data_IF_835044705703
#
_entry.id   IF_835044705703
#
_cell.length_a   1.000
_cell.length_b   1.000
_cell.length_c   1.000
_cell.angle_alpha   90.00
_cell.angle_beta   90.00
_cell.angle_gamma   90.00
#
_symmetry.space_group_name_H-M   'P 1'
#
loop_
_entity.id
_entity.type
_entity.pdbx_description
1 polymer ?
#
# COMPACT_ATOMS: atom_id res chain seq x y z
N UNK A 1 -19.36 41.68 -16.55
CA UNK A 1 -19.52 40.74 -17.27
C UNK A 1 -18.78 39.55 -17.74
N UNK A 2 -17.08 39.72 -17.15
CA UNK A 2 -16.19 38.90 -17.21
C UNK A 2 -14.90 38.26 -16.94
N UNK A 3 -15.34 37.89 -15.51
CA UNK A 3 -14.73 37.20 -14.51
C UNK A 3 -15.27 35.98 -14.20
N UNK A 4 -16.03 35.29 -14.44
CA UNK A 4 -16.71 33.99 -14.19
C UNK A 4 -15.59 32.65 -14.90
N UNK A 5 -14.76 33.40 -16.09
CA UNK A 5 -13.48 32.33 -16.52
C UNK A 5 -12.82 31.39 -15.93
N UNK A 6 -12.21 32.03 -14.49
CA UNK A 6 -11.13 31.54 -14.23
C UNK A 6 -11.87 30.32 -12.98
N UNK A 7 -13.00 30.27 -12.92
CA UNK A 7 -13.47 29.12 -11.51
C UNK A 7 -13.48 28.04 -12.40
N UNK A 8 -13.24 27.71 -13.34
CA UNK A 8 -13.57 26.11 -14.35
C UNK A 8 -12.34 25.94 -14.58
N UNK A 9 -10.89 26.31 -14.05
CA UNK A 9 -9.52 25.40 -14.11
C UNK A 9 -9.57 24.32 -13.01
N UNK A 10 -10.42 24.92 -11.90
CA UNK A 10 -10.59 24.11 -10.50
C UNK A 10 -10.77 22.43 -10.43
N UNK A 11 -11.88 22.14 -12.17
CA UNK A 11 -12.51 21.33 -12.27
C UNK A 11 -11.63 20.14 -12.84
N UNK A 12 -10.59 20.10 -13.33
CA UNK A 12 -9.50 18.93 -13.60
C UNK A 12 -8.51 18.51 -13.19
N UNK A 13 -8.61 18.62 -11.77
CA UNK A 13 -7.82 17.59 -10.68
C UNK A 13 -9.69 16.60 -10.25
N UNK A 14 -8.56 15.27 -10.56
CA UNK A 14 -10.13 13.97 -10.32
C UNK A 14 -9.82 14.27 -8.34
N UNK A 15 -11.22 14.03 -7.79
CA UNK A 15 -11.50 14.07 -6.48
C UNK A 15 -10.64 12.97 -6.04
N UNK A 16 -9.95 11.99 -6.42
CA UNK A 16 -9.07 10.94 -6.20
C UNK A 16 -8.02 11.07 -5.94
N UNK A 17 -7.71 12.03 -5.90
CA UNK A 17 -6.52 12.63 -5.55
C UNK A 17 -6.03 13.37 -4.02
N UNK A 18 -7.21 13.66 -2.97
CA UNK A 18 -7.15 14.05 -1.50
C UNK A 18 -6.47 12.95 -0.92
N UNK A 19 -5.55 13.02 -0.10
CA UNK A 19 -5.25 12.99 1.07
C UNK A 19 -5.99 13.26 1.70
N UNK A 20 -6.49 12.28 2.12
CA UNK A 20 -7.63 12.62 3.41
C UNK A 20 -7.06 12.19 4.60
N UNK A 21 -5.94 13.27 4.79
CA UNK A 21 -5.46 13.05 6.53
C UNK A 21 -5.52 13.75 6.77
N UNK A 22 -6.19 14.74 7.40
CA UNK A 22 -6.39 16.37 7.82
C UNK A 22 -7.77 17.14 7.54
N UNK A 23 -8.90 17.02 8.48
CA UNK A 23 -9.87 17.41 8.82
C UNK A 23 -9.38 19.35 9.73
N UNK A 24 -9.96 19.97 8.99
CA UNK A 24 -9.85 20.89 9.81
C UNK A 24 -10.22 21.09 11.75
N UNK A 25 -10.46 19.86 11.94
CA UNK A 25 -11.03 19.60 13.27
C UNK A 25 -10.31 18.75 14.38
N UNK A 26 -8.87 17.85 13.94
CA UNK A 26 -7.98 18.02 14.78
C UNK A 26 -8.95 16.29 15.07
N UNK A 27 -9.69 15.78 14.57
CA UNK A 27 -10.54 14.46 14.76
C UNK A 27 -10.13 13.12 13.91
N UNK A 28 -8.48 12.34 13.58
CA UNK A 28 -8.40 11.65 12.90
C UNK A 28 -9.44 10.50 12.70
N UNK A 29 -10.60 10.69 11.92
CA UNK A 29 -11.63 9.70 11.56
C UNK A 29 -11.01 8.88 10.10
N UNK A 30 -9.57 8.41 9.82
CA UNK A 30 -9.47 7.79 8.75
C UNK A 30 -8.57 6.74 9.24
N UNK A 31 -8.60 5.59 8.84
CA UNK A 31 -7.80 4.35 8.86
C UNK A 31 -6.68 4.96 9.20
N UNK A 32 -6.00 4.68 10.75
CA UNK A 32 -4.41 4.46 10.98
C UNK A 32 -3.44 4.10 10.28
N UNK A 33 -2.64 4.51 10.31
CA UNK A 33 -1.49 4.02 9.93
C UNK A 33 -0.89 2.94 10.46
N UNK A 34 -1.15 2.59 11.62
CA UNK A 34 -0.68 0.95 12.15
C UNK A 34 -1.72 0.18 11.63
N UNK A 35 -3.35 0.34 11.45
CA UNK A 35 -4.18 -0.20 11.04
C UNK A 35 -4.10 -0.60 9.37
N UNK A 36 -3.41 0.24 8.62
CA UNK A 36 -2.94 -0.26 6.88
C UNK A 36 -1.71 -0.90 6.79
N UNK A 37 -1.28 -0.86 7.80
CA UNK A 37 0.41 -1.46 8.11
C UNK A 37 0.39 -3.31 8.77
N UNK A 38 -0.99 -3.18 9.39
CA UNK A 38 -0.85 -4.50 10.01
C UNK A 38 -1.99 -4.90 8.62
N UNK A 39 -2.35 -4.49 8.45
CA UNK A 39 -3.76 -4.90 6.40
C UNK A 39 -2.63 -5.24 5.28
N UNK A 40 -1.53 -4.91 5.35
CA UNK A 40 -0.37 -4.82 4.30
C UNK A 40 -0.15 -5.84 4.39
N UNK A 41 0.45 -6.43 6.16
CA UNK A 41 0.87 -7.54 6.40
C UNK A 41 0.12 -8.62 6.48
N UNK A 42 -0.97 -8.60 7.01
CA UNK A 42 -1.97 -9.58 6.25
C UNK A 42 -2.11 -9.93 5.09
N UNK A 43 -1.71 -9.05 4.35
CA UNK A 43 -2.34 -9.31 2.70
C UNK A 43 -0.78 -9.85 2.03
N UNK A 44 0.33 -9.62 2.54
CA UNK A 44 1.70 -10.44 2.16
C UNK A 44 1.60 -11.26 2.60
N UNK A 45 1.06 -12.27 3.97
CA UNK A 45 0.93 -13.07 4.32
C UNK A 45 0.16 -14.23 3.94
N UNK A 46 -1.19 -13.64 2.92
CA UNK A 46 -1.64 -14.08 2.24
C UNK A 46 -1.46 -14.96 0.96
N UNK A 47 -0.42 -13.14 0.37
CA UNK A 47 0.17 -14.01 -0.81
C UNK A 47 1.18 -14.95 -0.82
N UNK A 48 2.28 -15.02 0.08
CA UNK A 48 3.15 -16.08 0.30
C UNK A 48 2.29 -17.38 0.95
N UNK A 49 1.45 -17.47 1.51
CA UNK A 49 0.23 -18.96 1.80
C UNK A 49 -0.03 -19.40 0.25
N UNK A 50 -0.93 -18.70 -0.37
CA UNK A 50 -1.38 -18.97 -1.44
C UNK A 50 -0.08 -19.47 -2.55
N UNK A 51 1.18 -18.55 -2.62
CA UNK A 51 2.33 -18.83 -3.04
C UNK A 51 2.95 -20.41 -2.98
N UNK A 52 2.78 -20.31 -1.41
CA UNK A 52 3.41 -22.16 -0.91
C UNK A 52 2.35 -23.23 -1.48
N UNK A 53 1.15 -22.92 -1.40
CA UNK A 53 -0.35 -23.27 -1.61
C UNK A 53 -0.24 -24.37 -2.82
N UNK A 54 0.25 -23.10 -4.12
CA UNK A 54 0.16 -23.21 -5.53
C UNK A 54 1.68 -24.10 -5.65
N UNK A 55 2.66 -24.01 -5.06
CA UNK A 55 4.33 -24.43 -4.79
C UNK A 55 4.00 -26.06 -4.76
N UNK A 56 3.79 -26.56 -4.01
CA UNK A 56 2.92 -27.58 -3.08
C UNK A 56 1.75 -28.24 -3.81
N UNK A 57 1.12 -27.75 -4.53
CA UNK A 57 0.25 -28.48 -5.58
C UNK A 57 0.84 -28.59 -6.93
N UNK A 58 1.47 -28.06 -7.17
CA UNK A 58 2.44 -28.52 -8.14
C UNK A 58 3.79 -29.46 -7.90
N UNK A 59 3.94 -29.52 -7.26
CA UNK A 59 4.84 -30.65 -6.32
C UNK A 59 4.49 -31.70 -5.96
N UNK A 60 3.16 -31.98 -5.79
CA UNK A 60 2.52 -33.14 -5.71
C UNK A 60 1.74 -33.40 -7.07
N UNK A 61 1.83 -32.73 -8.48
CA UNK A 61 1.55 -32.81 -9.58
C UNK A 61 0.14 -32.79 -9.65
N UNK A 62 -0.37 -32.34 -8.37
CA UNK A 62 -2.04 -32.03 -9.02
C UNK A 62 -2.39 -30.55 -10.25
N UNK A 63 -1.53 -30.08 -10.08
CA UNK A 63 -1.48 -28.89 -11.54
C UNK A 63 -0.45 -29.05 -12.26
N UNK A 64 -0.70 -28.73 -13.30
CA UNK A 64 0.82 -28.39 -14.46
C UNK A 64 1.10 -27.00 -14.67
N UNK A 65 0.42 -26.06 -13.79
CA UNK A 65 0.10 -24.78 -14.10
C UNK A 65 1.46 -23.62 -13.66
N UNK A 66 2.47 -24.48 -14.12
CA UNK A 66 3.97 -23.61 -13.80
C UNK A 66 4.09 -21.85 -13.65
N UNK A 67 3.58 -21.93 -14.53
CA UNK A 67 3.60 -20.12 -14.86
C UNK A 67 2.53 -19.39 -13.77
N UNK A 68 1.93 -19.84 -13.21
CA UNK A 68 0.64 -19.47 -12.63
C UNK A 68 1.57 -19.76 -10.69
N UNK A 69 2.40 -20.62 -10.64
CA UNK A 69 2.96 -20.73 -9.55
C UNK A 69 3.95 -19.75 -9.21
N UNK A 70 4.61 -19.77 -10.28
CA UNK A 70 6.05 -18.20 -10.79
C UNK A 70 5.45 -17.27 -10.80
N UNK A 71 4.20 -16.71 -11.16
CA UNK A 71 3.42 -15.54 -10.76
C UNK A 71 2.80 -15.55 -9.58
N UNK A 72 2.36 -16.20 -8.58
CA UNK A 72 2.20 -16.18 -7.71
C UNK A 72 3.44 -15.78 -6.60
N UNK A 73 4.65 -16.50 -6.66
CA UNK A 73 5.73 -16.48 -5.83
C UNK A 73 6.29 -14.95 -6.08
N UNK A 74 6.69 -14.87 -7.45
CA UNK A 74 6.76 -12.82 -7.87
C UNK A 74 5.98 -12.08 -7.21
N UNK A 75 4.32 -12.33 -7.25
CA UNK A 75 3.67 -11.08 -6.41
C UNK A 75 3.77 -11.30 -5.25
N UNK A 76 3.88 -12.01 -4.08
CA UNK A 76 4.49 -12.24 -2.93
C UNK A 76 5.60 -11.49 -2.80
N UNK A 77 6.76 -11.96 -3.80
CA UNK A 77 8.14 -10.91 -3.29
C UNK A 77 8.02 -9.68 -3.32
N UNK A 78 7.25 -9.21 -4.58
CA UNK A 78 7.50 -7.67 -4.33
C UNK A 78 6.36 -7.21 -3.53
N UNK A 79 5.55 -7.62 -3.00
CA UNK A 79 4.76 -7.32 -1.74
C UNK A 79 5.57 -7.17 -0.67
N UNK A 80 6.62 -8.07 -0.48
CA UNK A 80 7.15 -8.20 0.99
C UNK A 80 8.16 -7.40 0.75
N UNK A 81 8.80 -6.99 -0.60
CA UNK A 81 9.77 -5.97 -0.94
C UNK A 81 9.54 -4.20 -0.72
N UNK A 82 7.99 -4.13 -1.29
CA UNK A 82 7.39 -2.89 -0.97
C UNK A 82 7.01 -2.75 0.77
N UNK A 83 6.72 -3.58 1.63
CA UNK A 83 6.08 -3.51 2.84
C UNK A 83 7.18 -3.20 3.61
N UNK A 84 8.62 -4.04 3.19
CA UNK A 84 10.31 -3.58 4.01
C UNK A 84 10.43 -1.92 3.44
N UNK A 85 10.14 -1.84 2.07
CA UNK A 85 10.54 -0.26 1.90
C UNK A 85 9.24 0.52 2.59
N UNK A 86 8.59 0.57 2.99
CA UNK A 86 6.87 0.94 3.65
C UNK A 86 7.78 1.18 5.42
N UNK A 87 8.37 0.51 5.82
CA UNK A 87 8.66 -0.09 7.02
C UNK A 87 9.80 1.06 7.34
N UNK A 88 11.10 0.87 6.57
CA UNK A 88 12.01 1.71 6.71
C UNK A 88 11.94 3.18 6.21
N UNK A 89 10.66 3.50 5.31
CA UNK A 89 10.21 4.99 5.53
C UNK A 89 9.78 5.20 6.33
N UNK A 90 9.02 4.91 7.39
CA UNK A 90 8.32 4.71 8.87
C UNK A 90 9.52 5.42 9.41
N UNK A 91 10.03 4.31 9.92
CA UNK A 91 11.40 4.37 10.65
C UNK A 91 12.53 5.42 10.46
N UNK A 92 12.65 5.88 9.13
CA UNK A 92 13.36 6.58 8.99
C UNK A 92 12.64 8.02 9.45
N UNK A 93 11.26 8.30 9.03
CA UNK A 93 9.95 9.25 9.23
C UNK A 93 10.15 9.68 10.72
N UNK A 94 9.97 8.55 11.70
CA UNK A 94 10.25 8.97 12.73
C UNK A 94 11.99 9.35 13.39
N UNK A 95 12.50 8.66 12.71
CA UNK A 95 14.33 9.24 13.36
C UNK A 95 14.67 10.92 12.73
N UNK A 96 13.73 11.20 11.69
CA UNK A 96 13.77 12.53 10.91
C UNK A 96 13.25 13.95 11.99
N UNK A 97 12.06 13.35 12.70
CA UNK A 97 10.97 14.36 14.42
C UNK A 97 12.10 13.97 14.71
N UNK A 98 12.87 13.25 15.65
CA UNK A 98 13.75 12.99 16.71
C UNK A 98 14.59 14.08 16.10
N UNK A 99 15.05 13.94 15.15
CA UNK A 99 16.63 14.71 14.65
C UNK A 99 16.06 16.82 14.46
N UNK A 100 14.51 16.51 14.71
CA UNK A 100 14.58 18.40 14.34
C UNK A 100 14.27 18.85 15.76
N UNK A 101 14.07 18.39 16.94
CA UNK A 101 14.01 18.68 18.28
C UNK A 101 15.43 18.70 18.94
N UNK A 102 16.26 18.98 18.72
CA UNK A 102 17.61 19.12 19.34
C UNK A 102 18.05 20.88 18.53
#
# INVERSE_FOLDING_TARGET
MAIDGISQVKQLIPDNFRISGIDDQGKASGVSFGEYLNSALMKVTDLENHSDQLKEDFALGKTDNIPEVLIAGEKANIALQFTMSIRNKVVDAYSEIMRMQI
#
